data_IF_992016253763
#
_entry.id   IF_992016253763
#
_cell.length_a   1.000
_cell.length_b   1.000
_cell.length_c   1.000
_cell.angle_alpha   90.00
_cell.angle_beta   90.00
_cell.angle_gamma   90.00
#
_symmetry.space_group_name_H-M   'P 1'
#
loop_
_entity.id
_entity.type
_entity.pdbx_description
1 polymer ?
#
# COMPACT_ATOMS: atom_id res chain seq x y z
N UNK A 1 25.76 28.44 -10.44
CA UNK A 1 25.54 27.20 -10.23
C UNK A 1 23.93 26.77 -11.11
N UNK A 2 23.96 25.52 -11.80
CA UNK A 2 22.87 24.89 -12.47
C UNK A 2 22.14 24.77 -11.56
N UNK A 3 20.84 24.00 -11.88
CA UNK A 3 19.53 23.86 -11.29
C UNK A 3 20.19 22.08 -10.72
N UNK A 4 20.68 21.76 -11.89
CA UNK A 4 21.18 20.00 -11.61
C UNK A 4 22.67 19.94 -10.31
N UNK A 5 23.42 20.91 -10.61
CA UNK A 5 24.68 21.38 -9.73
C UNK A 5 24.04 21.31 -8.64
N UNK A 6 22.52 22.51 -8.24
CA UNK A 6 22.53 22.29 -6.81
C UNK A 6 21.49 21.23 -6.17
N UNK A 7 20.77 20.48 -7.22
CA UNK A 7 20.05 19.19 -6.96
C UNK A 7 20.81 18.19 -6.22
N UNK A 8 22.30 17.76 -6.92
CA UNK A 8 23.45 16.56 -6.47
C UNK A 8 23.86 17.65 -5.38
N UNK A 9 23.42 18.65 -4.77
CA UNK A 9 24.20 19.24 -3.67
C UNK A 9 23.51 19.34 -2.61
N UNK A 10 22.36 19.47 -2.42
CA UNK A 10 21.51 19.89 -1.81
C UNK A 10 20.53 18.84 -1.54
N UNK A 11 20.17 17.62 -2.59
CA UNK A 11 18.95 17.07 -2.48
C UNK A 11 19.59 15.92 -2.43
N UNK A 12 18.90 14.27 -1.26
CA UNK A 12 18.95 12.84 -1.20
C UNK A 12 17.83 12.65 -1.65
N UNK A 13 18.04 12.02 -3.19
CA UNK A 13 17.11 11.11 -3.29
C UNK A 13 16.79 9.93 -2.82
N UNK A 14 15.51 9.83 -2.81
CA UNK A 14 14.84 8.36 -2.34
C UNK A 14 15.13 7.09 -3.16
N UNK A 15 15.28 6.33 -2.78
CA UNK A 15 15.39 4.84 -3.63
C UNK A 15 17.08 4.70 -4.34
N UNK A 16 17.74 5.86 -4.50
CA UNK A 16 18.66 5.45 -5.35
C UNK A 16 20.44 5.79 -4.41
N UNK A 17 21.48 5.31 -4.80
CA UNK A 17 22.69 5.61 -4.26
C UNK A 17 23.16 7.35 -4.76
N UNK A 18 23.55 8.24 -4.08
CA UNK A 18 23.98 9.45 -4.56
C UNK A 18 24.87 9.53 -5.36
N UNK A 19 26.30 8.62 -5.06
CA UNK A 19 27.27 7.81 -5.78
C UNK A 19 26.77 7.34 -7.51
N UNK A 20 25.39 7.03 -7.89
CA UNK A 20 25.01 6.55 -9.03
C UNK A 20 25.11 7.83 -9.86
N UNK A 21 24.43 8.91 -8.95
CA UNK A 21 24.21 9.83 -9.71
C UNK A 21 25.41 10.76 -10.48
N UNK A 22 26.44 10.44 -10.03
CA UNK A 22 28.14 10.67 -10.58
C UNK A 22 27.95 9.97 -12.60
N UNK A 23 27.06 8.89 -12.73
CA UNK A 23 26.94 8.35 -14.00
C UNK A 23 25.90 8.81 -14.55
N UNK A 24 24.55 8.12 -13.84
CA UNK A 24 23.07 8.83 -14.04
C UNK A 24 22.37 10.06 -13.10
N UNK A 25 22.76 11.35 -13.85
CA UNK A 25 23.02 12.22 -12.86
C UNK A 25 20.58 12.39 -12.79
N UNK A 26 19.93 13.23 -12.01
CA UNK A 26 18.69 13.36 -12.06
C UNK A 26 18.45 14.04 -13.11
N UNK A 27 17.50 13.79 -13.66
CA UNK A 27 16.42 14.67 -14.90
C UNK A 27 15.77 15.56 -14.41
N UNK A 28 16.03 16.92 -14.45
CA UNK A 28 15.45 18.02 -13.50
C UNK A 28 14.36 18.29 -14.30
N UNK A 29 13.45 17.92 -14.10
CA UNK A 29 11.67 18.69 -14.47
C UNK A 29 11.23 19.79 -14.50
N UNK A 30 10.91 20.40 -15.13
CA UNK A 30 10.36 21.65 -15.51
C UNK A 30 8.84 21.93 -15.30
N UNK A 31 8.45 21.18 -16.00
CA UNK A 31 6.36 21.00 -15.74
C UNK A 31 6.12 19.42 -16.73
N UNK A 32 4.83 19.40 -16.64
CA UNK A 32 4.69 18.03 -17.32
C UNK A 32 2.79 18.45 -17.71
N UNK A 33 2.25 17.87 -18.72
CA UNK A 33 1.00 17.77 -19.31
C UNK A 33 0.34 16.65 -19.60
N UNK A 34 -0.66 15.95 -19.27
CA UNK A 34 -0.71 14.91 -19.88
C UNK A 34 0.13 14.02 -19.25
N UNK A 35 0.60 13.02 -20.10
CA UNK A 35 1.62 11.80 -19.73
C UNK A 35 2.73 12.43 -20.01
N UNK A 36 3.03 13.45 -19.77
CA UNK A 36 4.29 14.47 -20.44
C UNK A 36 5.08 15.05 -19.49
N UNK A 37 6.74 14.87 -19.60
CA UNK A 37 7.11 15.48 -18.64
C UNK A 37 8.00 16.38 -19.46
N UNK A 38 8.38 17.29 -19.14
CA UNK A 38 9.66 18.45 -20.01
C UNK A 38 10.19 18.55 -18.97
N UNK A 39 11.75 18.26 -19.55
CA UNK A 39 13.18 19.16 -18.55
C UNK A 39 12.97 20.32 -18.74
N UNK A 40 13.98 21.11 -18.04
CA UNK A 40 14.67 22.50 -18.15
C UNK A 40 15.53 22.73 -19.06
N UNK A 41 15.50 21.90 -20.46
CA UNK A 41 15.86 22.25 -21.65
C UNK A 41 14.81 22.30 -22.73
N UNK A 42 14.15 21.96 -22.40
CA UNK A 42 12.30 21.60 -23.13
C UNK A 42 12.65 20.38 -23.80
N UNK A 43 12.87 19.34 -23.26
CA UNK A 43 12.95 18.02 -23.93
C UNK A 43 11.91 16.89 -23.47
N UNK A 44 11.08 16.33 -24.29
CA UNK A 44 9.89 15.65 -24.15
C UNK A 44 10.12 14.15 -23.54
N UNK A 45 9.78 13.77 -22.42
CA UNK A 45 9.93 12.16 -21.39
C UNK A 45 8.02 11.63 -21.53
N UNK A 46 7.82 10.64 -21.69
CA UNK A 46 6.67 10.25 -21.65
C UNK A 46 6.87 9.69 -19.92
N UNK A 47 5.80 9.72 -19.40
CA UNK A 47 5.85 9.20 -17.96
C UNK A 47 4.88 7.97 -18.15
N UNK A 48 5.86 6.85 -18.15
CA UNK A 48 4.66 5.97 -18.15
C UNK A 48 4.72 4.80 -16.87
N UNK A 49 4.71 5.61 -15.51
CA UNK A 49 4.79 4.98 -14.72
C UNK A 49 4.03 5.34 -13.46
N UNK A 50 3.52 7.06 -14.48
CA UNK A 50 2.49 7.64 -13.47
C UNK A 50 3.17 9.00 -12.29
N UNK A 51 4.45 8.85 -12.52
CA UNK A 51 5.55 9.34 -11.22
C UNK A 51 4.72 8.59 -10.02
N UNK A 52 5.36 6.97 -10.85
CA UNK A 52 4.84 6.04 -9.11
C UNK A 52 3.87 5.98 -8.84
N UNK A 53 2.90 6.10 -9.63
CA UNK A 53 1.22 5.44 -9.34
C UNK A 53 0.52 6.86 -8.75
N UNK A 54 0.75 7.88 -8.83
CA UNK A 54 0.23 8.65 -8.50
C UNK A 54 -0.57 9.55 -9.44
N UNK A 55 -0.13 9.88 -10.11
CA UNK A 55 -1.00 10.70 -11.89
C UNK A 55 -1.79 10.15 -12.54
N UNK A 56 -3.07 9.54 -11.45
CA UNK A 56 -3.69 8.71 -12.41
C UNK A 56 -4.40 9.22 -13.76
N UNK A 57 -4.86 10.71 -13.61
CA UNK A 57 -5.53 11.52 -14.61
C UNK A 57 -4.61 12.18 -15.12
N UNK A 58 -3.60 12.06 -15.24
CA UNK A 58 -1.91 12.83 -16.00
C UNK A 58 -1.51 14.29 -14.61
N UNK A 59 -0.44 14.96 -15.27
CA UNK A 59 0.16 15.78 -15.19
C UNK A 59 -0.70 16.84 -15.31
N UNK A 60 -0.89 18.03 -14.62
CA UNK A 60 -1.52 19.47 -14.81
C UNK A 60 -2.85 19.02 -15.37
N UNK A 61 -3.88 18.11 -14.55
CA UNK A 61 -5.43 17.99 -15.24
C UNK A 61 -6.15 18.92 -14.87
N UNK A 62 -6.57 19.46 -15.62
CA UNK A 62 -7.18 21.39 -15.31
C UNK A 62 -8.72 21.05 -14.83
N UNK A 63 -9.36 19.83 -14.32
CA UNK A 63 -10.54 19.85 -13.47
C UNK A 63 -10.07 19.73 -11.69
N UNK A 64 -9.10 18.67 -12.04
CA UNK A 64 -8.60 18.89 -10.21
C UNK A 64 -7.77 20.41 -10.11
N UNK A 65 -7.11 21.10 -10.60
CA UNK A 65 -6.06 21.76 -10.59
C UNK A 65 -7.26 23.30 -10.31
N UNK A 66 -8.42 23.61 -10.58
CA UNK A 66 -9.55 24.14 -10.49
C UNK A 66 -10.09 23.83 -9.59
N UNK A 67 -10.60 22.38 -8.85
CA UNK A 67 -10.83 21.94 -7.65
C UNK A 67 -10.32 22.55 -6.81
N UNK A 68 -8.84 22.35 -6.88
CA UNK A 68 -8.28 22.29 -5.39
C UNK A 68 -7.32 23.77 -5.44
N UNK A 69 -7.39 25.07 -6.28
CA UNK A 69 -7.83 26.67 -5.97
C UNK A 69 -9.02 26.98 -5.66
N UNK A 70 -10.21 26.43 -6.01
CA UNK A 70 -11.43 26.84 -5.26
C UNK A 70 -11.54 26.76 -4.18
N UNK A 71 -10.82 25.55 -3.53
CA UNK A 71 -11.01 25.11 -2.37
C UNK A 71 -9.74 25.56 -1.20
N UNK A 72 -8.29 26.38 -2.07
CA UNK A 72 -7.68 26.96 -1.42
C UNK A 72 -8.12 28.17 -1.00
N UNK A 73 -8.76 29.00 -1.82
CA UNK A 73 -10.09 30.36 -2.01
C UNK A 73 -10.95 29.92 -0.49
N UNK A 74 -11.07 28.96 0.07
CA UNK A 74 -12.22 28.82 1.19
C UNK A 74 -11.54 28.26 2.61
N UNK A 75 -10.76 27.44 2.36
CA UNK A 75 -10.00 26.86 3.39
C UNK A 75 -8.66 26.02 3.05
N UNK A 76 -7.48 26.06 3.37
CA UNK A 76 -6.46 25.26 3.24
C UNK A 76 -6.43 23.85 4.15
N UNK A 77 -6.20 24.66 5.15
CA UNK A 77 -6.38 23.14 6.55
C UNK A 77 -7.37 23.58 7.56
N UNK A 78 -8.05 22.66 8.14
CA UNK A 78 -8.49 22.70 9.76
C UNK A 78 -7.38 21.45 10.47
N UNK A 79 -7.72 21.74 11.98
CA UNK A 79 -6.93 20.25 12.66
C UNK A 79 -8.52 19.78 13.01
N UNK A 80 -8.00 18.16 12.57
CA UNK A 80 -9.44 17.15 12.91
C UNK A 80 -9.35 16.90 14.02
N UNK A 81 -9.08 17.63 15.43
CA UNK A 81 -9.15 17.19 16.57
C UNK A 81 -10.81 18.31 16.74
N UNK A 82 -11.55 17.80 17.21
CA UNK A 82 -13.06 18.28 17.03
C UNK A 82 -13.67 19.00 16.64
N UNK A 83 -12.83 19.29 14.66
CA UNK A 83 -12.99 20.20 13.62
C UNK A 83 -13.37 19.04 13.06
N UNK A 84 -14.10 19.30 11.96
CA UNK A 84 -14.45 18.97 10.36
C UNK A 84 -14.54 19.61 9.05
N UNK A 85 -14.32 19.11 8.06
CA UNK A 85 -14.35 20.08 6.84
C UNK A 85 -15.41 19.58 5.60
N UNK A 86 -16.21 20.12 4.85
CA UNK A 86 -16.58 19.49 4.09
C UNK A 86 -16.00 18.55 2.81
N UNK A 87 -14.79 18.83 2.61
CA UNK A 87 -14.75 18.07 1.51
C UNK A 87 -14.21 16.37 1.85
N UNK A 88 -13.68 16.52 3.62
CA UNK A 88 -13.44 15.04 3.93
C UNK A 88 -14.97 14.46 4.54
N UNK A 89 -16.49 15.15 4.67
CA UNK A 89 -17.20 14.46 4.51
C UNK A 89 -17.72 13.92 3.42
N UNK A 90 -17.74 14.93 2.05
CA UNK A 90 -17.84 14.57 1.03
C UNK A 90 -17.13 13.02 0.34
N UNK A 91 -15.97 13.33 0.50
CA UNK A 91 -14.85 12.01 0.17
C UNK A 91 -15.81 11.07 0.87
N UNK A 92 -15.77 10.84 2.04
CA UNK A 92 -16.07 9.44 2.90
C UNK A 92 -17.73 9.17 2.34
N UNK A 93 -18.40 9.88 2.14
CA UNK A 93 -19.51 9.69 1.58
C UNK A 93 -19.76 9.14 0.33
N UNK A 94 -19.02 9.72 -0.69
CA UNK A 94 -18.62 8.98 -1.82
C UNK A 94 -17.68 7.54 -1.97
N UNK A 95 -16.96 7.28 -0.93
CA UNK A 95 -16.42 6.23 -0.55
C UNK A 95 -17.26 5.31 -0.02
N UNK A 96 -18.12 5.41 0.73
CA UNK A 96 -19.18 4.26 1.44
C UNK A 96 -19.65 3.45 0.71
N UNK A 97 -20.05 3.60 -0.65
CA UNK A 97 -20.90 2.73 -1.20
C UNK A 97 -19.96 1.71 -1.66
N UNK A 98 -18.89 2.22 -2.15
CA UNK A 98 -17.66 1.57 -2.70
C UNK A 98 -17.01 0.15 -1.92
N UNK A 99 -17.23 0.76 -0.60
CA UNK A 99 -16.74 -0.56 0.85
C UNK A 99 -17.71 -1.62 1.26
N UNK A 100 -16.96 -2.61 1.27
CA UNK A 100 -17.65 -3.63 1.75
C UNK A 100 -18.82 -3.60 3.09
N UNK A 101 -19.51 -3.96 3.44
CA UNK A 101 -20.75 -3.40 4.52
C UNK A 101 -20.15 -4.48 5.47
N UNK A 102 -20.11 -3.01 6.67
CA UNK A 102 -19.90 -2.72 7.92
C UNK A 102 -18.56 -2.15 8.40
N UNK A 103 -17.62 -1.65 6.85
CA UNK A 103 -16.40 -0.83 7.13
C UNK A 103 -16.90 0.96 6.89
N UNK A 104 -17.80 1.43 7.99
CA UNK A 104 -18.14 2.79 7.81
C UNK A 104 -17.57 3.92 8.53
N UNK A 105 -16.62 3.77 9.21
CA UNK A 105 -15.67 5.06 9.64
C UNK A 105 -14.05 5.11 8.73
N UNK A 106 -13.78 6.06 8.60
CA UNK A 106 -12.55 6.61 7.82
C UNK A 106 -11.50 7.36 8.91
N UNK A 107 -10.35 6.90 8.59
CA UNK A 107 -9.14 7.42 9.52
C UNK A 107 -8.50 8.18 8.27
N UNK A 108 -7.88 9.44 8.08
CA UNK A 108 -6.98 9.94 7.41
C UNK A 108 -5.56 10.10 8.29
N UNK A 109 -4.59 9.61 7.23
CA UNK A 109 -3.05 9.63 7.64
C UNK A 109 -2.45 10.29 6.17
N UNK A 110 -1.43 10.82 6.39
CA UNK A 110 -0.36 11.34 5.36
C UNK A 110 0.46 10.97 4.37
N UNK A 111 0.32 9.37 4.18
CA UNK A 111 0.69 7.91 3.57
C UNK A 111 0.61 6.89 3.76
N UNK A 112 0.55 5.93 2.81
CA UNK A 112 0.54 4.22 2.83
C UNK A 112 1.23 4.37 4.07
N UNK A 113 2.37 4.03 4.40
CA UNK A 113 3.05 3.75 5.78
C UNK A 113 2.35 4.03 7.36
N UNK A 114 1.87 5.36 7.02
CA UNK A 114 1.17 5.55 8.54
C UNK A 114 -0.11 5.29 8.33
N UNK A 115 -0.53 5.11 7.34
CA UNK A 115 -2.03 4.54 7.28
C UNK A 115 -1.55 2.37 8.00
N UNK A 116 -0.60 2.06 7.28
CA UNK A 116 -0.28 0.80 7.86
C UNK A 116 0.02 1.11 9.45
N UNK A 117 0.72 1.89 10.16
CA UNK A 117 1.14 1.85 11.15
C UNK A 117 0.09 1.85 12.43
N UNK A 118 -1.05 3.09 11.57
CA UNK A 118 -2.39 3.09 12.44
C UNK A 118 -3.10 2.01 12.06
N UNK A 119 -3.47 0.95 11.55
CA UNK A 119 -4.26 0.09 11.04
C UNK A 119 -3.77 -1.11 12.00
N UNK A 120 -2.32 -1.38 12.50
CA UNK A 120 -1.83 -2.25 13.24
C UNK A 120 -1.93 -1.70 14.46
N UNK A 121 -1.72 -0.53 14.42
CA UNK A 121 -1.80 0.16 16.40
C UNK A 121 -3.63 -0.40 16.85
N UNK A 122 -4.48 -0.08 15.75
CA UNK A 122 -6.07 -0.13 16.13
C UNK A 122 -6.09 -1.59 16.11
N UNK A 123 -5.12 -2.41 15.69
CA UNK A 123 -5.87 -4.07 15.54
C UNK A 123 -5.27 -4.53 17.07
N UNK A 124 -4.19 -4.24 17.00
CA UNK A 124 -3.69 -4.79 18.27
C UNK A 124 -4.35 -3.95 19.51
N UNK A 125 -4.57 -2.57 19.57
CA UNK A 125 -5.57 -1.96 20.83
C UNK A 125 -6.86 -2.75 20.93
N UNK A 126 -7.40 -3.23 19.62
CA UNK A 126 -8.88 -3.93 19.40
C UNK A 126 -8.60 -5.11 20.29
N UNK A 127 -7.87 -5.83 20.09
CA UNK A 127 -7.52 -7.35 20.37
C UNK A 127 -7.66 -7.21 22.29
N UNK A 128 -6.54 -6.20 22.44
CA UNK A 128 -6.39 -6.14 24.25
C UNK A 128 -7.33 -5.57 24.82
N UNK A 129 -8.17 -4.14 24.35
CA UNK A 129 -9.47 -3.92 24.76
C UNK A 129 -10.60 -5.07 24.82
N UNK A 130 -10.54 -6.12 23.95
CA UNK A 130 -11.57 -7.20 23.64
C UNK A 130 -11.23 -8.37 24.39
N UNK A 131 -10.53 -8.42 25.47
CA UNK A 131 -9.73 -9.43 26.52
C UNK A 131 -8.98 -10.14 26.12
N UNK A 132 -8.42 -9.84 24.91
CA UNK A 132 -7.05 -11.09 23.93
C UNK A 132 -5.84 -10.42 24.29
N UNK A 133 -5.11 -10.08 25.31
CA UNK A 133 -3.83 -9.29 25.73
C UNK A 133 -2.64 -10.53 25.09
N UNK A 134 -3.21 -11.63 24.56
CA UNK A 134 -2.31 -12.72 24.36
C UNK A 134 -1.80 -12.05 22.76
N UNK A 135 -2.70 -11.42 22.36
CA UNK A 135 -2.56 -11.63 20.80
C UNK A 135 -1.61 -10.22 20.34
N UNK A 136 -0.77 -10.53 20.10
CA UNK A 136 0.77 -9.14 20.22
C UNK A 136 1.21 -9.37 18.83
N UNK A 137 1.22 -10.40 17.74
CA UNK A 137 2.13 -10.40 16.78
C UNK A 137 0.79 -9.91 15.52
N UNK A 138 1.63 -9.89 14.19
CA UNK A 138 1.19 -9.94 13.02
C UNK A 138 1.26 -11.14 12.33
N UNK A 139 0.77 -11.52 11.39
CA UNK A 139 0.69 -12.32 10.21
C UNK A 139 0.99 -11.36 9.16
N UNK A 140 1.86 -12.28 8.31
CA UNK A 140 1.52 -11.62 6.45
C UNK A 140 2.25 -12.52 5.80
N UNK A 141 2.13 -12.74 4.35
CA UNK A 141 2.18 -13.08 3.47
C UNK A 141 4.19 -12.79 3.35
N UNK A 142 4.39 -13.83 2.46
CA UNK A 142 6.47 -13.68 2.25
C UNK A 142 6.11 -12.66 0.65
N UNK A 143 7.07 -11.88 0.50
CA UNK A 143 6.95 -11.05 -0.35
C UNK A 143 5.92 -9.74 -0.85
N UNK A 144 5.50 -9.72 0.48
CA UNK A 144 4.22 -8.60 1.02
C UNK A 144 5.35 -7.31 1.10
N UNK A 145 4.55 -6.06 0.74
CA UNK A 145 4.98 -4.93 0.83
C UNK A 145 3.90 -3.95 1.28
N UNK A 146 4.39 -3.02 2.67
CA UNK A 146 3.33 -2.78 3.19
C UNK A 146 3.42 -1.41 3.37
N UNK A 147 4.70 -0.87 3.35
CA UNK A 147 5.73 0.89 3.50
C UNK A 147 7.27 0.17 4.29
N UNK A 148 7.60 1.66 4.39
CA UNK A 148 8.88 1.59 4.89
C UNK A 148 9.37 2.21 6.42
N UNK A 149 8.10 2.72 6.88
CA UNK A 149 8.36 2.39 8.59
C UNK A 149 8.53 1.67 9.14
N UNK A 150 9.48 1.31 10.12
CA UNK A 150 9.95 0.34 10.75
C UNK A 150 8.45 -0.95 11.10
N UNK A 151 7.06 -0.29 11.63
CA UNK A 151 5.84 -1.04 11.90
C UNK A 151 5.37 -1.51 10.43
N UNK A 152 5.56 -0.78 9.46
CA UNK A 152 5.05 -1.77 8.16
C UNK A 152 5.88 -2.33 7.38
N UNK A 153 7.63 -1.94 7.16
CA UNK A 153 8.31 -3.09 7.03
C UNK A 153 8.44 -4.41 7.82
N UNK A 154 7.86 -4.22 9.36
CA UNK A 154 7.91 -5.37 10.07
C UNK A 154 6.95 -6.26 9.74
N UNK A 155 6.04 -6.00 9.00
CA UNK A 155 4.49 -6.48 8.16
C UNK A 155 4.84 -7.12 6.97
N UNK A 156 6.24 -6.46 6.24
CA UNK A 156 6.21 -6.49 4.83
C UNK A 156 7.29 -7.77 4.90
N UNK A 157 7.95 -8.45 3.87
CA UNK A 157 8.69 -9.66 4.01
C UNK A 157 10.14 -9.30 2.91
N UNK A 158 9.92 -8.02 1.89
CA UNK A 158 10.77 -8.28 1.01
C UNK A 158 12.02 -7.74 1.49
N UNK A 159 13.05 -9.03 1.50
CA UNK A 159 14.59 -9.04 1.45
C UNK A 159 14.89 -8.16 1.31
N UNK A 160 15.22 -7.54 0.33
CA UNK A 160 15.73 -5.87 -0.24
C UNK A 160 15.56 -5.16 0.32
N UNK A 161 13.83 -4.66 0.64
CA UNK A 161 14.16 -3.18 1.88
C UNK A 161 14.00 -3.41 3.17
N UNK A 162 14.06 -5.26 4.10
CA UNK A 162 14.25 -5.00 5.41
C UNK A 162 15.37 -5.29 5.66
N UNK A 163 16.37 -6.40 5.27
CA UNK A 163 17.39 -6.62 5.81
C UNK A 163 18.66 -5.91 6.33
N UNK A 164 18.82 -4.95 6.20
CA UNK A 164 19.41 -4.30 7.15
C UNK A 164 18.86 -3.81 8.69
N UNK A 165 17.58 -3.50 8.30
CA UNK A 165 16.36 -3.33 9.31
C UNK A 165 15.99 -4.28 10.07
N UNK A 166 16.29 -6.06 9.79
CA UNK A 166 15.91 -6.94 10.62
C UNK A 166 16.28 -6.59 12.31
N UNK A 167 17.09 -5.91 13.05
CA UNK A 167 17.05 -6.32 13.90
C UNK A 167 16.27 -4.80 14.88
N UNK A 168 15.55 -4.08 14.32
CA UNK A 168 14.81 -3.00 14.40
C UNK A 168 13.11 -3.45 14.42
N UNK A 169 13.04 -4.41 14.06
CA UNK A 169 11.61 -5.16 13.09
C UNK A 169 11.22 -5.66 14.49
N UNK A 170 9.68 -5.70 14.32
CA UNK A 170 8.89 -6.61 15.25
C UNK A 170 9.21 -8.09 15.09
N UNK A 171 9.18 -8.73 15.73
CA UNK A 171 8.92 -10.51 15.54
C UNK A 171 7.10 -10.74 15.18
N UNK A 172 7.56 -10.83 13.60
CA UNK A 172 5.67 -11.58 13.07
C UNK A 172 6.25 -12.47 12.33
N UNK A 173 4.77 -13.02 12.03
CA UNK A 173 5.04 -14.28 11.70
C UNK A 173 4.68 -14.30 9.74
N UNK A 174 5.56 -14.53 8.77
CA UNK A 174 5.53 -14.99 7.69
C UNK A 174 5.21 -16.39 7.07
N UNK A 175 4.13 -16.35 6.00
CA UNK A 175 4.11 -17.66 5.64
C UNK A 175 4.22 -17.61 4.25
N UNK A 176 4.88 -19.01 3.38
CA UNK A 176 4.44 -18.62 2.08
C UNK A 176 3.77 -17.86 1.54
N UNK A 177 4.17 -17.35 0.24
CA UNK A 177 3.32 -16.34 -0.64
C UNK A 177 2.99 -17.22 -1.53
N UNK A 178 2.17 -16.16 -2.96
CA UNK A 178 2.07 -16.74 -3.66
C UNK A 178 2.77 -16.67 -4.85
N UNK A 179 2.91 -17.53 -5.66
CA UNK A 179 3.41 -17.17 -7.12
C UNK A 179 2.64 -18.10 -8.13
N UNK A 180 1.40 -17.48 -8.35
CA UNK A 180 0.73 -18.15 -9.46
C UNK A 180 1.41 -18.02 -10.64
N UNK A 181 2.49 -17.24 -11.63
CA UNK A 181 2.77 -17.40 -12.61
C UNK A 181 3.81 -18.52 -12.68
N UNK A 182 4.78 -18.86 -11.25
CA UNK A 182 5.93 -19.82 -11.38
C UNK A 182 4.98 -20.82 -10.20
N UNK A 183 3.96 -21.34 -10.34
CA UNK A 183 3.69 -22.32 -9.30
C UNK A 183 4.19 -23.65 -8.88
N UNK A 184 4.58 -23.33 -7.63
CA UNK A 184 5.93 -24.44 -7.47
C UNK A 184 5.00 -25.83 -6.88
N UNK A 185 3.47 -26.17 -7.20
CA UNK A 185 2.91 -26.90 -7.25
C UNK A 185 2.27 -27.40 -8.64
N UNK A 186 3.08 -26.47 -9.70
CA UNK A 186 2.64 -27.48 -11.43
C UNK A 186 1.42 -26.91 -11.78
N UNK A 187 0.82 -26.24 -11.17
CA UNK A 187 -0.99 -25.55 -11.35
C UNK A 187 -0.94 -24.54 -12.73
N UNK A 188 -2.14 -24.30 -13.53
CA UNK A 188 -2.75 -22.96 -14.00
C UNK A 188 -3.53 -22.37 -13.62
N UNK A 189 -4.22 -21.32 -13.71
CA UNK A 189 -5.51 -20.82 -13.70
C UNK A 189 -6.60 -21.66 -13.17
N UNK A 190 -6.79 -22.47 -14.28
CA UNK A 190 -7.90 -23.32 -14.65
C UNK A 190 -7.50 -24.57 -13.82
N UNK A 191 -6.70 -25.22 -13.48
CA UNK A 191 -6.19 -26.06 -12.56
C UNK A 191 -6.26 -26.19 -10.93
N UNK A 192 -5.67 -24.60 -11.23
CA UNK A 192 -5.85 -23.98 -9.26
C UNK A 192 -7.03 -24.41 -8.39
N UNK A 193 -6.43 -25.09 -7.10
CA UNK A 193 -7.30 -24.91 -5.87
C UNK A 193 -6.79 -24.51 -4.82
N UNK A 194 -5.95 -23.49 -4.86
CA UNK A 194 -5.00 -23.28 -3.85
C UNK A 194 -4.39 -23.99 -2.89
N UNK A 195 -3.96 -25.12 -3.75
CA UNK A 195 -2.59 -26.19 -3.22
C UNK A 195 -1.63 -25.12 -1.86
N UNK A 196 -1.30 -24.22 -2.47
CA UNK A 196 -0.45 -23.56 -1.54
C UNK A 196 -0.92 -23.02 -0.31
N UNK A 197 -2.43 -23.06 -0.03
CA UNK A 197 -3.45 -22.40 0.94
C UNK A 197 -2.42 -23.39 1.75
N UNK A 198 -2.28 -24.27 2.35
CA UNK A 198 -1.42 -25.06 3.07
C UNK A 198 -0.38 -24.45 4.02
N UNK A 199 0.28 -23.55 3.48
CA UNK A 199 1.28 -22.86 4.04
C UNK A 199 0.03 -21.51 5.21
N UNK A 200 -0.64 -21.36 4.91
CA UNK A 200 -1.47 -20.28 5.61
C UNK A 200 -2.24 -21.40 6.80
N UNK A 201 -2.75 -22.24 6.50
CA UNK A 201 -3.47 -23.35 7.58
C UNK A 201 -2.80 -23.34 8.77
N UNK A 202 -1.23 -23.73 8.17
CA UNK A 202 -0.13 -23.96 8.95
C UNK A 202 0.20 -23.17 9.95
N UNK A 203 0.41 -21.59 9.51
CA UNK A 203 0.54 -20.60 10.22
C UNK A 203 -0.27 -20.47 11.05
N UNK A 204 -1.93 -20.36 11.01
CA UNK A 204 -2.71 -20.30 11.37
C UNK A 204 -3.00 -21.57 12.67
N UNK A 205 -3.16 -22.88 12.32
CA UNK A 205 -3.28 -23.59 13.47
C UNK A 205 -2.13 -23.45 14.49
N UNK A 206 -0.94 -22.45 13.90
CA UNK A 206 0.69 -22.68 15.02
C UNK A 206 0.53 -21.30 15.73
N UNK A 207 -0.33 -20.11 15.24
CA UNK A 207 0.01 -18.34 16.00
C UNK A 207 -1.31 -18.16 15.53
N UNK A 208 -2.20 -18.33 15.36
CA UNK A 208 -3.86 -17.93 15.31
C UNK A 208 -4.25 -17.33 16.77
N UNK A 209 -3.84 -17.97 17.54
CA UNK A 209 -4.12 -17.53 19.03
C UNK A 209 -3.45 -16.48 19.59
N UNK A 210 -2.18 -16.36 18.97
CA UNK A 210 -0.93 -14.95 19.60
C UNK A 210 -1.06 -13.82 18.36
N UNK A 211 -2.19 -14.19 17.31
CA UNK A 211 -2.47 -13.29 16.22
C UNK A 211 -3.53 -12.03 16.37
N UNK A 212 -3.07 -10.53 16.23
CA UNK A 212 -3.99 -9.75 16.35
C UNK A 212 -4.40 -9.69 14.84
N UNK A 213 -3.71 -9.56 13.84
CA UNK A 213 -4.39 -9.57 12.66
C UNK A 213 -3.48 -10.39 11.49
N UNK A 214 -4.29 -10.52 10.13
CA UNK A 214 -3.67 -11.15 9.42
C UNK A 214 -3.48 -9.38 8.60
N UNK A 215 -2.25 -8.97 7.91
CA UNK A 215 -1.84 -8.17 6.47
C UNK A 215 -2.26 -8.30 5.60
N UNK A 216 -2.45 -8.24 4.09
CA UNK A 216 -2.34 -8.53 2.75
C UNK A 216 -2.90 -7.51 1.81
N UNK A 217 -1.75 -8.28 1.02
CA UNK A 217 -2.35 -7.35 -0.52
C UNK A 217 -3.41 -8.13 -1.43
N UNK A 218 -4.19 -7.49 -1.47
CA UNK A 218 -5.63 -8.53 -2.08
C UNK A 218 -5.66 -8.91 -3.40
N UNK A 219 -5.67 -9.49 -4.13
CA UNK A 219 -5.55 -9.91 -5.24
C UNK A 219 -3.61 -10.11 -5.72
N UNK A 220 -3.24 -9.14 -5.76
CA UNK A 220 -2.12 -8.47 -6.48
C UNK A 220 -1.13 -7.91 -5.50
N UNK A 221 0.07 -8.57 -5.46
CA UNK A 221 1.42 -8.38 -4.70
C UNK A 221 2.14 -7.58 -5.35
N UNK A 222 1.98 -6.04 -5.14
CA UNK A 222 2.52 -5.09 -6.30
C UNK A 222 4.12 -4.96 -6.23
N UNK A 223 4.80 -4.64 -4.75
CA UNK A 223 6.63 -4.52 -4.89
C UNK A 223 6.59 -6.07 -5.40
N UNK A 224 6.58 -7.11 -5.41
CA UNK A 224 6.61 -8.80 -5.54
C UNK A 224 6.50 -8.83 -6.87
N UNK A 225 6.54 -7.57 -7.65
CA UNK A 225 6.69 -7.67 -9.45
C UNK A 225 5.36 -8.19 -9.87
N UNK A 226 4.61 -7.41 -9.17
CA UNK A 226 3.08 -7.37 -9.82
C UNK A 226 2.28 -8.98 -10.03
N UNK A 227 2.91 -9.98 -8.61
CA UNK A 227 1.85 -11.10 -8.55
C UNK A 227 0.66 -11.13 -8.19
N UNK A 228 -0.28 -11.57 -9.09
CA UNK A 228 -1.87 -12.05 -9.10
C UNK A 228 -1.87 -13.43 -8.55
N UNK A 229 -2.83 -13.35 -7.68
CA UNK A 229 -3.60 -14.70 -7.44
C UNK A 229 -5.10 -14.81 -7.48
N UNK A 230 -5.70 -16.01 -6.77
CA UNK A 230 -6.55 -16.37 -7.04
C UNK A 230 -7.98 -15.38 -6.14
N UNK A 231 -8.93 -15.35 -6.41
CA UNK A 231 -9.89 -14.64 -5.44
C UNK A 231 -10.05 -15.52 -4.33
N UNK A 232 -10.15 -16.88 -4.49
CA UNK A 232 -10.64 -17.72 -3.39
C UNK A 232 -9.57 -18.39 -1.96
N UNK A 233 -7.88 -17.73 -2.74
CA UNK A 233 -7.55 -17.76 -1.61
C UNK A 233 -7.82 -16.39 -0.84
N UNK A 234 -7.77 -15.44 -1.31
CA UNK A 234 -8.14 -14.01 -0.30
C UNK A 234 -9.29 -14.44 0.82
N UNK A 235 -10.52 -14.82 0.14
CA UNK A 235 -11.65 -15.61 0.79
C UNK A 235 -11.04 -16.50 1.62
N UNK A 236 -10.36 -17.72 1.40
CA UNK A 236 -10.05 -18.62 2.32
C UNK A 236 -9.60 -17.65 3.40
N UNK A 237 -8.49 -16.98 2.98
CA UNK A 237 -7.74 -16.03 4.45
C UNK A 237 -8.77 -15.56 4.99
N UNK A 238 -9.31 -14.82 4.76
CA UNK A 238 -11.08 -14.23 5.66
C UNK A 238 -12.23 -15.22 6.52
N UNK A 239 -11.95 -16.37 5.62
CA UNK A 239 -12.69 -17.54 6.90
C UNK A 239 -11.71 -17.82 7.88
N UNK A 240 -10.49 -18.12 7.50
CA UNK A 240 -9.33 -18.69 8.83
C UNK A 240 -9.76 -17.42 9.95
N UNK A 241 -9.27 -16.00 9.08
CA UNK A 241 -9.76 -15.20 10.13
C UNK A 241 -10.65 -15.32 10.75
N UNK A 242 -11.85 -15.11 10.78
CA UNK A 242 -13.28 -15.24 11.25
C UNK A 242 -12.92 -16.53 12.19
N UNK A 243 -12.14 -17.42 11.83
CA UNK A 243 -12.62 -19.35 12.39
C UNK A 243 -11.42 -18.57 13.76
N UNK A 244 -10.71 -17.77 13.53
CA UNK A 244 -9.43 -17.58 15.08
C UNK A 244 -9.51 -16.61 15.17
N UNK A 245 -10.70 -15.64 14.79
CA UNK A 245 -10.89 -13.88 15.57
C UNK A 245 -9.69 -13.65 15.34
N UNK A 246 -8.94 -13.17 14.33
CA UNK A 246 -7.89 -12.48 13.88
C UNK A 246 -8.47 -11.14 12.83
N UNK A 247 -7.87 -10.14 13.22
CA UNK A 247 -8.54 -9.16 12.07
C UNK A 247 -7.84 -9.18 10.88
N UNK A 248 -8.71 -9.22 10.11
CA UNK A 248 -8.25 -8.76 8.25
C UNK A 248 -7.40 -7.38 7.92
N UNK A 249 -6.53 -6.92 7.89
CA UNK A 249 -6.21 -5.35 7.41
C UNK A 249 -5.86 -5.86 5.88
N UNK A 250 -6.69 -5.07 4.82
CA UNK A 250 -6.43 -5.36 3.08
C UNK A 250 -5.94 -3.46 3.06
N UNK A 251 -4.77 -4.24 2.45
CA UNK A 251 -3.71 -3.06 1.81
C UNK A 251 -3.75 -2.47 0.68
N UNK A 252 -4.51 -1.76 0.33
CA UNK A 252 -5.04 -1.60 -1.19
C UNK A 252 -4.20 -0.75 -1.76
N UNK A 253 -3.57 -0.55 -1.21
CA UNK A 253 -2.22 0.79 -2.48
C UNK A 253 -2.23 0.37 -3.83
N UNK A 254 -1.98 -0.96 -4.44
CA UNK A 254 -1.88 -0.94 -5.59
C UNK A 254 -3.51 -1.50 -6.12
N UNK A 255 -4.05 -2.48 -5.61
CA UNK A 255 -5.53 -2.85 -5.80
C UNK A 255 -6.74 -2.18 -5.14
N UNK A 256 -6.66 -1.31 -4.62
CA UNK A 256 -7.89 -0.50 -4.52
C UNK A 256 -8.87 -0.16 -5.94
N UNK A 257 -10.03 -0.40 -6.33
CA UNK A 257 -10.84 -0.91 -7.50
C UNK A 257 -10.68 1.13 -7.59
N UNK A 258 -10.16 1.35 -9.14
CA UNK A 258 -10.62 2.73 -10.07
C UNK A 258 -12.23 2.61 -10.55
N UNK A 259 -12.38 3.85 -10.62
CA UNK A 259 -13.38 4.03 -11.08
C UNK A 259 -13.79 3.36 -12.58
N UNK A 260 -12.62 2.90 -13.32
CA UNK A 260 -12.42 2.40 -14.87
C UNK A 260 -12.81 1.13 -14.65
N UNK A 261 -12.29 0.56 -13.56
CA UNK A 261 -12.62 -1.18 -13.10
C UNK A 261 -13.98 -1.60 -12.97
N UNK A 262 -14.88 -0.51 -13.07
CA UNK A 262 -16.61 -0.36 -12.63
C UNK A 262 -17.24 -0.79 -14.11
N UNK A 263 -16.42 -0.62 -15.13
CA UNK A 263 -16.90 -0.14 -16.58
C UNK A 263 -16.49 -1.58 -17.39
N UNK A 264 -15.54 -2.74 -16.71
CA UNK A 264 -15.48 -3.46 -17.43
C UNK A 264 -15.86 -5.20 -16.80
N UNK A 265 -17.34 -4.98 -15.52
CA UNK A 265 -17.59 -6.36 -14.86
C UNK A 265 -19.02 -5.79 -15.45
#
# INVERSE_FOLDING_TARGET
>A
MSLLEADLKYIWHPAQQMKDAEVFPPVVIDHGKGCYLYDTEGKEYIDIISSWWCNLLGHCNDEINDAIKDQLGQLEHVIFANFSHRPAIELCQALLPLLPKGLTHFNFTDNGSSSVECALKMAFQYQYQSGHPERQRFMCLSESYHGETIGALSVGSMDLYARIYKPMMMNNIHFDGLDCYRCPYGQTRDTCNCECFVGAEKAFAAYGKETAALIVEPILQGAAGMRIYPPEYLRRLRHLCDQYGVLLIDCLLYTSPSPRDRQKS
#
